data_IF_751151624841
#
_entry.id   IF_751151624841
#
_cell.length_a   1.000
_cell.length_b   1.000
_cell.length_c   1.000
_cell.angle_alpha   90.00
_cell.angle_beta   90.00
_cell.angle_gamma   90.00
#
_symmetry.space_group_name_H-M   'P 1'
#
loop_
_entity.id
_entity.type
_entity.pdbx_description
1 polymer ?
#
# COMPACT_ATOMS: atom_id res chain seq x y z
N UNK A 1 2.08 -13.31 -13.20
CA UNK A 1 1.10 -13.26 -11.64
C UNK A 1 0.98 -11.90 -11.44
N UNK A 2 -0.17 -12.05 -10.44
CA UNK A 2 -0.40 -10.56 -10.02
C UNK A 2 0.93 -9.70 -9.58
N UNK A 3 1.52 -10.58 -8.74
CA UNK A 3 2.26 -10.07 -8.08
C UNK A 3 3.93 -9.94 -8.60
N UNK A 4 3.91 -10.43 -10.10
CA UNK A 4 4.82 -10.16 -11.08
C UNK A 4 4.32 -8.89 -11.68
N UNK A 5 3.33 -8.27 -11.89
CA UNK A 5 2.22 -7.15 -12.57
C UNK A 5 2.94 -5.95 -11.62
N UNK A 6 2.39 -6.56 -10.33
CA UNK A 6 3.39 -4.95 -8.86
C UNK A 6 4.68 -4.83 -9.32
N UNK A 7 5.72 -5.95 -9.05
CA UNK A 7 6.66 -5.74 -9.18
C UNK A 7 7.60 -4.74 -10.82
N UNK A 8 6.75 -5.10 -11.55
CA UNK A 8 7.23 -4.47 -12.89
C UNK A 8 6.43 -3.07 -12.95
N UNK A 9 5.24 -3.13 -12.62
CA UNK A 9 4.99 -1.84 -11.87
C UNK A 9 5.46 -0.34 -10.97
N UNK A 10 5.81 -1.27 -10.11
CA UNK A 10 7.01 -1.02 -8.78
C UNK A 10 8.36 0.05 -9.61
N UNK A 11 8.91 -1.30 -10.30
CA UNK A 11 10.19 -1.45 -11.27
C UNK A 11 10.22 0.13 -12.02
N UNK A 12 9.18 -0.06 -13.27
CA UNK A 12 8.98 0.91 -14.11
C UNK A 12 8.67 2.60 -13.81
N UNK A 13 7.69 2.48 -12.47
CA UNK A 13 7.40 3.68 -11.70
C UNK A 13 9.00 4.58 -11.32
N UNK A 14 9.86 3.60 -10.59
CA UNK A 14 10.85 4.36 -9.78
C UNK A 14 11.88 4.37 -10.83
N UNK A 15 12.06 3.68 -11.74
CA UNK A 15 12.56 4.47 -12.98
C UNK A 15 12.16 5.04 -13.82
N UNK A 16 10.84 5.40 -14.22
CA UNK A 16 10.58 6.71 -15.30
C UNK A 16 10.86 7.79 -14.24
N UNK A 17 10.38 7.75 -13.14
CA UNK A 17 10.16 8.85 -12.12
C UNK A 17 11.45 9.34 -11.52
N UNK A 18 12.20 8.41 -11.21
CA UNK A 18 13.36 8.69 -10.43
C UNK A 18 13.18 8.68 -8.70
N UNK A 19 11.62 8.29 -8.27
CA UNK A 19 11.85 8.55 -7.22
C UNK A 19 11.59 6.97 -6.54
N UNK A 20 11.93 7.27 -5.22
CA UNK A 20 12.22 5.73 -4.59
C UNK A 20 11.09 5.49 -3.31
N UNK A 21 10.25 6.31 -2.97
CA UNK A 21 9.18 6.50 -2.12
C UNK A 21 8.04 5.81 -2.95
N UNK A 22 7.25 5.21 -2.20
CA UNK A 22 5.78 4.42 -2.55
C UNK A 22 4.78 4.76 -1.28
N UNK A 23 3.71 4.95 -1.99
CA UNK A 23 2.35 5.58 -1.70
C UNK A 23 1.05 4.02 -1.53
N UNK A 24 1.04 3.38 -0.37
CA UNK A 24 0.17 2.23 -0.18
C UNK A 24 -1.07 2.99 0.60
N UNK A 25 -2.51 1.51 0.43
CA UNK A 25 -3.39 2.24 1.62
C UNK A 25 -3.49 0.93 2.41
N UNK A 26 -3.24 1.34 3.76
CA UNK A 26 -3.80 0.77 5.09
C UNK A 26 -5.25 -0.36 4.85
N UNK A 27 -4.33 -1.76 4.41
CA UNK A 27 -5.63 -3.05 4.00
C UNK A 27 -5.38 -3.54 2.91
N UNK A 28 -4.56 -2.56 1.83
CA UNK A 28 -4.44 -3.38 0.64
C UNK A 28 -4.06 -4.56 0.34
N UNK A 29 -4.30 -5.61 -0.41
CA UNK A 29 -3.31 -6.66 -1.31
C UNK A 29 -2.79 -6.42 -2.36
N UNK A 30 -1.30 -6.60 -2.55
CA UNK A 30 -0.98 -6.24 -3.95
C UNK A 30 0.37 -7.42 -3.70
N UNK A 31 0.24 -8.62 -3.37
CA UNK A 31 0.94 -10.03 -3.99
C UNK A 31 2.13 -10.01 -2.41
N UNK A 32 2.67 -11.52 -2.87
CA UNK A 32 3.19 -11.77 -2.14
C UNK A 32 4.92 -11.81 -2.88
N UNK A 33 5.50 -11.52 -3.75
CA UNK A 33 7.12 -10.79 -3.93
C UNK A 33 7.52 -9.92 -2.86
N UNK A 34 7.97 -10.18 -2.91
CA UNK A 34 9.27 -8.92 -1.65
C UNK A 34 8.62 -7.48 -1.93
N UNK A 35 9.02 -6.92 -2.98
CA UNK A 35 8.14 -5.68 -3.34
C UNK A 35 6.90 -5.43 -3.06
N UNK A 36 6.22 -6.13 -4.01
CA UNK A 36 4.68 -6.23 -4.15
C UNK A 36 3.98 -6.52 -2.41
N UNK A 37 4.76 -7.56 -1.69
CA UNK A 37 4.48 -7.53 -0.33
C UNK A 37 4.89 -6.67 1.03
N UNK A 38 5.80 -5.61 0.20
CA UNK A 38 6.27 -4.28 0.97
C UNK A 38 5.27 -3.49 0.26
N UNK A 39 4.45 -3.30 -0.68
CA UNK A 39 3.45 -2.59 -0.26
C UNK A 39 2.10 -2.97 -0.32
N UNK A 40 1.89 -4.02 0.54
CA UNK A 40 0.93 -4.89 1.16
C UNK A 40 0.53 -4.48 2.83
N UNK A 41 -0.89 -4.25 2.84
CA UNK A 41 -0.82 -2.91 3.82
C UNK A 41 -1.39 -3.68 5.18
N UNK A 42 -1.57 -5.19 5.20
CA UNK A 42 -1.79 -6.48 5.91
C UNK A 42 -0.31 -6.59 6.38
N UNK A 43 0.04 -6.43 8.04
CA UNK A 43 1.57 -6.60 8.83
C UNK A 43 1.70 -8.12 9.09
N UNK A 44 0.51 -8.87 8.91
CA UNK A 44 0.52 -10.58 9.12
C UNK A 44 1.32 -11.15 8.13
N UNK A 45 1.08 -10.98 6.63
CA UNK A 45 2.40 -11.59 5.59
C UNK A 45 3.56 -11.19 5.59
N UNK A 46 3.74 -9.91 6.12
CA UNK A 46 5.14 -9.27 6.09
C UNK A 46 5.75 -9.11 7.56
N UNK A 47 5.60 -9.53 8.55
CA UNK A 47 6.03 -9.82 10.04
C UNK A 47 7.13 -10.79 9.92
N UNK A 48 7.26 -11.97 9.47
CA UNK A 48 8.27 -12.94 9.26
C UNK A 48 8.72 -12.44 7.96
N UNK A 49 9.27 -11.25 7.77
CA UNK A 49 10.17 -11.56 6.29
C UNK A 49 10.90 -9.66 6.57
N UNK A 50 12.24 -10.06 7.11
CA UNK A 50 12.68 -8.91 7.40
C UNK A 50 13.69 -7.87 6.02
N UNK A 51 13.67 -7.10 6.22
CA UNK A 51 14.46 -5.77 5.23
C UNK A 51 13.12 -5.91 3.90
N UNK A 52 12.17 -5.46 3.98
CA UNK A 52 11.07 -5.18 2.97
C UNK A 52 11.68 -3.46 2.10
N UNK A 53 11.30 -3.83 1.06
CA UNK A 53 11.54 -2.01 0.97
C UNK A 53 11.10 -1.16 1.25
N UNK A 54 12.01 -0.38 1.64
CA UNK A 54 12.07 0.87 1.63
C UNK A 54 11.44 1.63 1.38
N UNK A 55 11.09 2.93 2.34
CA UNK A 55 10.28 4.01 1.45
C UNK A 55 8.91 3.67 1.06
N UNK A 56 8.35 2.48 1.64
CA UNK A 56 6.64 2.27 1.91
C UNK A 56 6.23 3.05 2.73
N UNK A 57 5.17 4.48 2.35
CA UNK A 57 4.60 5.25 3.18
C UNK A 57 2.52 4.28 3.47
N UNK A 58 2.07 4.09 4.39
CA UNK A 58 0.68 3.61 4.35
C UNK A 58 -0.69 4.75 4.32
N UNK A 59 -1.08 4.85 3.95
CA UNK A 59 -2.05 5.98 3.87
C UNK A 59 -3.40 5.52 4.57
N UNK A 60 -4.35 5.84 5.62
CA UNK A 60 -5.67 5.18 5.60
C UNK A 60 -6.56 5.23 4.43
N UNK A 61 -7.12 4.26 3.66
CA UNK A 61 -8.29 4.04 3.27
C UNK A 61 -9.15 4.03 3.75
N UNK A 62 -10.36 4.90 2.84
CA UNK A 62 -11.53 5.75 3.13
C UNK A 62 -12.64 4.26 3.11
N UNK A 63 -12.35 3.81 4.35
CA UNK A 63 -14.37 3.19 4.11
C UNK A 63 -14.93 3.99 5.08
N UNK A 64 -15.72 3.96 3.62
CA UNK A 64 -17.57 4.49 4.32
C UNK A 64 -18.02 3.51 5.83
N UNK A 65 -17.89 2.19 5.64
CA UNK A 65 -17.86 1.60 7.51
C UNK A 65 -17.24 1.90 8.47
N UNK A 66 -16.14 1.30 7.88
CA UNK A 66 -14.55 1.39 9.22
C UNK A 66 -14.08 2.85 8.95
N UNK A 67 -14.07 3.66 9.03
CA UNK A 67 -13.73 4.81 9.18
C UNK A 67 -12.28 4.76 9.79
N UNK A 68 -11.21 5.54 9.10
CA UNK A 68 -9.64 5.57 10.43
C UNK A 68 -10.23 6.99 11.30
N UNK A 69 -10.79 7.76 10.34
CA UNK A 69 -10.19 9.48 11.40
C UNK A 69 -11.98 9.13 12.75
N UNK A 70 -12.45 8.07 12.59
CA UNK A 70 -13.43 8.23 13.18
C UNK A 70 -14.85 8.97 13.06
N UNK A 71 -15.26 9.73 12.14
CA UNK A 71 -16.56 10.55 11.62
C UNK A 71 -17.36 9.37 10.56
N UNK A 72 -16.70 8.85 10.32
CA UNK A 72 -18.03 7.67 9.77
C UNK A 72 -18.50 8.10 8.35
N UNK A 73 -19.03 7.59 7.36
CA UNK A 73 -19.95 8.54 6.34
C UNK A 73 -19.31 8.74 4.91
N UNK A 74 -20.15 9.36 4.73
CA UNK A 74 -19.54 10.18 3.21
C UNK A 74 -18.44 11.32 3.69
N UNK A 75 -18.78 11.61 4.89
CA UNK A 75 -18.09 12.60 5.79
C UNK A 75 -16.57 12.12 5.63
N UNK A 76 -16.35 10.55 6.27
CA UNK A 76 -15.28 10.33 6.51
C UNK A 76 -14.42 9.87 5.27
N UNK A 77 -15.17 9.70 3.69
CA UNK A 77 -14.69 9.44 2.91
C UNK A 77 -13.89 10.81 2.12
N UNK A 78 -14.86 11.44 2.18
CA UNK A 78 -14.42 12.60 2.07
C UNK A 78 -13.23 13.87 2.58
N UNK A 79 -13.32 13.06 4.00
CA UNK A 79 -11.96 13.79 4.31
C UNK A 79 -10.36 12.74 3.86
N UNK A 80 -10.57 12.24 2.97
CA UNK A 80 -9.32 11.01 2.78
C UNK A 80 -8.82 11.05 1.02
N UNK A 81 -10.15 11.38 0.50
CA UNK A 81 -10.25 12.10 -0.88
C UNK A 81 -9.88 13.54 -1.63
#
# INVERSE_FOLDING_TARGET
>A
SGADAVEAALKLAKKYTGRTAVISFSGGYHGMTHGALSVTGNLSPKAAVNGMMPEVQFMPYPHLYRCPLGIGGEAGVKALT
#
